data_IF_098494258808
#
_entry.id   IF_098494258808
#
_cell.length_a   1.000
_cell.length_b   1.000
_cell.length_c   1.000
_cell.angle_alpha   90.00
_cell.angle_beta   90.00
_cell.angle_gamma   90.00
#
_symmetry.space_group_name_H-M   'P 1'
#
loop_
_entity.id
_entity.type
_entity.pdbx_description
1 polymer ?
#
# COMPACT_ATOMS: atom_id res chain seq x y z
N UNK A 1 -13.56 5.97 -1.01
CA UNK A 1 -14.49 5.20 -0.97
C UNK A 1 -14.46 3.99 0.09
N UNK A 2 -15.25 3.18 0.33
CA UNK A 2 -15.16 2.11 1.23
C UNK A 2 -13.72 0.97 0.78
N UNK A 3 -13.25 -0.07 1.47
CA UNK A 3 -12.48 -0.65 1.32
C UNK A 3 -13.46 -1.69 0.28
N UNK A 4 -14.71 -2.06 0.17
CA UNK A 4 -15.23 -3.47 -0.15
C UNK A 4 -15.61 -2.42 -1.47
N UNK A 5 -14.99 -1.62 -2.03
CA UNK A 5 -14.84 -0.82 -3.60
C UNK A 5 -13.95 -0.42 -3.96
N UNK A 6 -12.57 -1.23 -3.27
CA UNK A 6 -11.21 -1.35 -3.73
C UNK A 6 -10.77 -2.71 -4.24
N UNK A 7 -10.64 -2.78 -5.34
CA UNK A 7 -9.70 -3.89 -6.11
C UNK A 7 -8.68 -3.81 -5.97
N UNK A 8 -7.32 -4.87 -5.73
CA UNK A 8 -6.40 -5.17 -6.21
C UNK A 8 -5.99 -6.18 -7.45
N UNK A 9 -5.30 -5.16 -8.52
CA UNK A 9 -5.11 -6.03 -9.18
C UNK A 9 -3.64 -6.00 -10.10
N UNK A 10 -3.15 -7.27 -9.75
CA UNK A 10 -1.43 -7.52 -10.26
C UNK A 10 -1.39 -7.09 -11.67
N UNK A 11 -0.47 -6.12 -12.25
CA UNK A 11 -0.32 -5.50 -13.45
C UNK A 11 1.18 -5.58 -13.96
N UNK A 12 1.75 -6.50 -13.83
CA UNK A 12 3.14 -6.61 -14.12
C UNK A 12 3.95 -5.62 -14.89
N UNK A 13 3.68 -4.98 -16.02
CA UNK A 13 3.73 -4.13 -16.70
C UNK A 13 3.94 -2.47 -15.66
N UNK A 14 3.54 -2.66 -15.45
CA UNK A 14 3.19 -1.04 -14.61
C UNK A 14 3.15 -0.02 -15.55
N UNK A 15 2.35 -0.03 -16.67
CA UNK A 15 2.20 1.11 -17.61
C UNK A 15 0.77 1.76 -17.21
N UNK A 16 -0.48 0.88 -16.48
CA UNK A 16 -1.59 1.30 -15.74
C UNK A 16 -1.20 1.53 -14.56
N UNK A 17 -1.24 2.85 -13.99
CA UNK A 17 -0.91 2.83 -12.60
C UNK A 17 -2.13 3.09 -11.87
N UNK A 18 -3.30 3.06 -12.35
CA UNK A 18 -4.60 3.05 -11.28
C UNK A 18 -5.90 2.84 -12.40
N UNK A 19 -7.28 2.69 -11.62
CA UNK A 19 -8.44 2.74 -12.53
C UNK A 19 -9.27 2.99 -11.81
N UNK A 20 -10.66 3.88 -12.56
CA UNK A 20 -11.42 4.11 -11.58
C UNK A 20 -12.65 3.72 -12.59
N UNK A 21 -13.98 3.26 -11.80
CA UNK A 21 -14.89 2.37 -12.44
C UNK A 21 -15.92 3.46 -11.63
N UNK A 22 -16.86 4.12 -13.32
CA UNK A 22 -18.09 4.99 -12.75
C UNK A 22 -19.35 4.01 -12.61
N UNK A 23 -20.13 5.03 -12.60
CA UNK A 23 -21.96 4.19 -12.06
C UNK A 23 -22.35 3.90 -13.84
N UNK A 24 -21.85 4.02 -14.51
CA UNK A 24 -21.99 3.61 -15.62
C UNK A 24 -21.62 2.31 -16.43
N UNK A 25 -20.91 1.71 -15.64
CA UNK A 25 -19.55 0.59 -15.90
C UNK A 25 -18.32 0.97 -16.98
N UNK A 26 -18.28 2.43 -16.72
CA UNK A 26 -17.33 3.28 -17.91
C UNK A 26 -16.07 2.66 -16.35
N UNK A 27 -14.87 2.42 -17.14
CA UNK A 27 -13.86 2.58 -16.40
C UNK A 27 -12.83 3.60 -17.38
N UNK A 28 -12.01 4.67 -16.67
CA UNK A 28 -11.26 5.50 -16.88
C UNK A 28 -10.18 4.94 -16.06
N UNK A 29 -8.67 4.93 -16.94
CA UNK A 29 -7.05 4.42 -16.67
C UNK A 29 -6.33 6.17 -16.80
N UNK A 30 -5.29 5.83 -15.93
CA UNK A 30 -3.88 6.67 -16.03
C UNK A 30 -2.80 5.56 -16.63
N UNK A 31 -2.31 6.20 -17.52
CA UNK A 31 -1.91 5.16 -18.23
C UNK A 31 0.08 6.29 -18.38
N UNK A 32 1.11 5.54 -17.70
CA UNK A 32 2.39 5.88 -18.32
C UNK A 32 3.66 4.88 -18.08
N UNK A 33 4.83 5.35 -19.08
CA UNK A 33 6.02 4.54 -18.24
C UNK A 33 6.43 4.74 -17.03
N UNK A 34 6.66 3.68 -16.45
CA UNK A 34 6.52 4.07 -14.48
C UNK A 34 8.08 4.86 -14.09
N UNK A 35 7.25 6.33 -13.69
CA UNK A 35 8.31 7.87 -13.73
C UNK A 35 7.65 8.16 -12.84
N UNK A 36 8.19 8.60 -11.46
CA UNK A 36 7.82 8.91 -10.60
C UNK A 36 7.52 10.47 -10.92
N UNK A 37 8.38 11.37 -11.94
CA UNK A 37 8.66 12.85 -12.29
C UNK A 37 7.24 13.26 -12.90
N UNK A 38 6.24 12.38 -13.70
CA UNK A 38 4.87 12.78 -14.15
C UNK A 38 3.78 12.95 -13.11
N UNK A 39 3.83 12.22 -12.14
CA UNK A 39 2.68 11.97 -11.18
C UNK A 39 3.33 13.21 -9.94
N UNK A 40 4.31 13.55 -9.66
CA UNK A 40 4.77 14.86 -9.16
C UNK A 40 5.13 16.24 -9.69
N UNK A 41 4.85 15.90 -11.24
CA UNK A 41 4.63 17.05 -12.35
C UNK A 41 2.76 17.24 -12.34
N UNK A 42 2.38 16.51 -12.31
CA UNK A 42 1.19 16.84 -12.31
C UNK A 42 -0.02 17.10 -10.72
N UNK A 43 0.63 16.85 -9.76
CA UNK A 43 0.47 17.24 -8.65
C UNK A 43 0.39 18.97 -8.28
N UNK A 44 1.74 18.97 -8.84
CA UNK A 44 2.26 20.60 -8.63
C UNK A 44 1.65 21.41 -9.43
N UNK A 45 1.16 21.38 -10.86
CA UNK A 45 0.73 21.87 -11.89
C UNK A 45 -0.83 21.70 -12.11
N UNK A 46 -1.45 21.07 -10.82
CA UNK A 46 -2.80 20.97 -11.06
C UNK A 46 -3.83 21.99 -11.02
N UNK A 47 -4.53 22.48 -11.89
CA UNK A 47 -5.50 21.29 -13.00
C UNK A 47 -4.84 22.21 -14.60
N UNK A 48 -3.92 21.97 -14.56
CA UNK A 48 -2.77 22.36 -15.76
C UNK A 48 -1.99 20.91 -16.21
N UNK A 49 -1.61 20.69 -17.19
CA UNK A 49 -0.76 19.69 -17.56
C UNK A 49 1.06 20.99 -17.49
N UNK A 50 1.96 20.29 -17.39
CA UNK A 50 3.37 19.93 -17.15
C UNK A 50 3.88 20.17 -18.55
N UNK A 51 4.61 21.11 -18.81
CA UNK A 51 5.09 21.46 -20.68
C UNK A 51 6.05 20.27 -20.48
N UNK A 52 6.27 19.15 -19.72
CA UNK A 52 7.47 18.39 -19.95
C UNK A 52 7.11 16.71 -20.10
N UNK A 53 7.76 16.30 -21.52
CA UNK A 53 7.03 14.69 -21.28
C UNK A 53 8.10 14.07 -20.62
N UNK A 54 7.51 13.31 -19.20
CA UNK A 54 8.52 12.37 -18.60
C UNK A 54 8.24 10.83 -19.17
N UNK A 55 8.50 10.85 -20.11
CA UNK A 55 8.73 9.68 -21.29
C UNK A 55 6.81 9.23 -21.42
N UNK A 56 6.54 9.85 -22.74
CA UNK A 56 5.62 8.85 -24.17
C UNK A 56 5.78 7.54 -23.68
N UNK A 57 4.50 7.12 -23.84
CA UNK A 57 4.25 6.03 -24.01
C UNK A 57 4.66 5.69 -25.77
N UNK A 58 5.44 4.73 -26.25
CA UNK A 58 5.88 4.56 -27.43
C UNK A 58 4.72 2.90 -27.65
N UNK A 59 3.66 3.31 -28.13
CA UNK A 59 2.61 2.59 -28.33
C UNK A 59 3.44 1.45 -29.56
N UNK A 60 4.27 1.66 -30.26
CA UNK A 60 4.46 1.00 -31.28
C UNK A 60 5.70 -0.29 -30.80
N UNK A 61 5.54 -0.39 -30.00
CA UNK A 61 7.34 -1.21 -29.06
C UNK A 61 6.41 -1.65 -27.41
N UNK A 62 5.66 -0.87 -27.34
CA UNK A 62 4.17 -1.39 -26.29
C UNK A 62 3.85 -2.81 -26.94
N UNK A 63 4.16 -4.32 -26.67
CA UNK A 63 3.12 -5.49 -26.49
C UNK A 63 2.01 -6.01 -26.08
N UNK A 64 1.90 -5.59 -24.83
CA UNK A 64 0.93 -6.42 -24.06
C UNK A 64 0.57 -5.48 -22.36
N UNK A 65 -0.66 -5.45 -21.83
CA UNK A 65 -0.82 -5.53 -20.74
C UNK A 65 -1.99 -6.32 -20.00
N UNK A 66 -1.23 -6.78 -19.36
CA UNK A 66 -1.81 -8.10 -18.73
C UNK A 66 -2.13 -7.77 -17.22
N UNK A 67 -3.13 -8.44 -16.66
CA UNK A 67 -4.22 -8.44 -15.83
C UNK A 67 -4.42 -10.03 -15.04
N UNK A 68 -3.85 -9.46 -13.50
CA UNK A 68 -4.34 -10.86 -12.76
C UNK A 68 -4.79 -10.79 -11.33
N UNK A 69 -5.85 -11.46 -10.64
CA UNK A 69 -5.66 -11.96 -9.28
C UNK A 69 -4.68 -11.34 -8.61
N UNK A 70 -4.44 -10.80 -7.29
CA UNK A 70 -3.52 -11.41 -6.23
C UNK A 70 -3.15 -12.66 -5.44
N UNK A 71 -2.18 -13.07 -5.50
CA UNK A 71 -2.07 -14.50 -4.84
C UNK A 71 -2.22 -13.97 -3.53
N UNK A 72 -3.16 -13.89 -2.93
CA UNK A 72 -3.31 -13.49 -1.39
C UNK A 72 -3.00 -14.52 -0.30
N UNK A 73 -2.61 -15.87 -0.97
CA UNK A 73 -1.87 -17.21 -0.03
C UNK A 73 -0.45 -16.69 0.24
N UNK A 74 0.20 -16.58 -1.31
CA UNK A 74 1.41 -16.16 -1.46
C UNK A 74 2.00 -14.54 -0.35
N UNK A 75 0.81 -13.28 -0.48
CA UNK A 75 1.01 -12.11 0.18
C UNK A 75 0.27 -11.77 0.85
N UNK A 76 0.23 -12.53 2.15
CA UNK A 76 -1.11 -12.32 3.64
C UNK A 76 -0.96 -10.90 3.59
N UNK A 77 0.03 -10.19 3.21
CA UNK A 77 0.20 -8.37 3.65
C UNK A 77 -1.27 -7.72 3.70
N UNK A 78 -1.48 -7.96 1.67
CA UNK A 78 -3.16 -7.43 1.50
C UNK A 78 -3.89 -7.10 2.87
N UNK A 79 -4.14 -8.98 2.90
CA UNK A 79 -5.39 -9.06 4.00
C UNK A 79 -5.53 -8.35 5.29
N UNK A 80 -3.88 -8.07 6.01
CA UNK A 80 -3.91 -7.35 6.78
C UNK A 80 -4.12 -5.93 6.40
N UNK A 81 -3.77 -4.92 5.83
CA UNK A 81 -4.10 -3.95 4.92
C UNK A 81 -5.41 -3.95 5.03
N UNK A 82 -6.59 -4.73 4.28
CA UNK A 82 -7.45 -4.52 3.82
C UNK A 82 -8.34 -4.94 5.68
N UNK A 83 -8.00 -5.40 6.55
CA UNK A 83 -8.16 -5.30 7.62
C UNK A 83 -8.12 -4.12 8.62
N UNK A 84 -7.02 -3.61 8.64
CA UNK A 84 -6.53 -2.39 9.22
C UNK A 84 -7.43 -1.15 8.79
N UNK A 85 -7.11 -1.05 7.34
CA UNK A 85 -8.16 -0.38 6.82
C UNK A 85 -9.86 -0.43 7.02
N UNK A 86 -10.42 -1.43 7.73
CA UNK A 86 -11.64 -1.37 7.63
C UNK A 86 -11.88 -1.59 9.52
N UNK A 87 -11.18 -1.77 10.20
CA UNK A 87 -10.93 -1.34 11.59
C UNK A 87 -10.91 0.19 11.80
N UNK A 88 -10.26 0.99 11.14
CA UNK A 88 -9.90 2.52 11.17
C UNK A 88 -9.25 2.87 11.92
N UNK A 89 -9.81 3.98 12.84
CA UNK A 89 -8.94 5.01 14.06
C UNK A 89 -7.40 4.81 13.68
N UNK A 90 -6.38 4.64 14.68
CA UNK A 90 -5.23 4.26 14.51
C UNK A 90 -4.36 2.63 14.05
N UNK A 91 -5.69 1.74 13.84
CA UNK A 91 -5.16 0.42 13.70
C UNK A 91 -4.43 0.63 11.88
N UNK A 92 -4.34 1.92 10.94
CA UNK A 92 -3.58 1.80 9.93
C UNK A 92 -2.18 2.06 10.04
N UNK A 93 -2.17 2.89 11.35
CA UNK A 93 -0.65 3.21 12.24
C UNK A 93 -0.22 2.39 12.72
N UNK A 94 -0.51 1.32 13.03
CA UNK A 94 0.21 0.11 14.21
C UNK A 94 0.38 -0.66 12.88
N UNK A 95 -0.11 -1.10 11.72
CA UNK A 95 0.10 -2.06 10.55
C UNK A 95 1.65 -1.32 10.07
N UNK A 96 1.46 -0.04 9.96
CA UNK A 96 2.25 1.07 9.47
C UNK A 96 3.92 0.51 10.08
N UNK A 97 3.78 0.67 11.23
CA UNK A 97 4.77 0.79 12.32
C UNK A 97 5.19 -0.65 12.42
N UNK A 98 4.19 -1.44 12.89
CA UNK A 98 5.16 -3.23 12.82
C UNK A 98 5.37 -3.51 11.34
N UNK A 99 4.74 -3.25 9.89
CA UNK A 99 6.02 -3.53 8.79
C UNK A 99 7.43 -2.70 8.57
N UNK A 100 6.98 -1.52 9.28
CA UNK A 100 8.27 -0.91 8.89
C UNK A 100 9.75 -1.78 9.86
N UNK A 101 9.21 -2.30 11.17
CA UNK A 101 10.25 -2.26 12.17
C UNK A 101 10.32 -4.02 11.12
N UNK A 102 9.46 -5.49 10.48
CA UNK A 102 9.76 -6.59 10.56
C UNK A 102 10.59 -5.73 9.31
N UNK A 103 10.37 -5.01 8.05
CA UNK A 103 11.03 -4.85 7.07
C UNK A 103 12.54 -4.62 7.14
N UNK A 104 12.83 -4.05 8.19
CA UNK A 104 14.14 -3.51 8.47
C UNK A 104 14.56 -4.73 9.38
N UNK A 105 14.34 -5.61 9.96
CA UNK A 105 14.84 -7.03 10.48
C UNK A 105 14.95 -7.44 9.20
N UNK A 106 13.98 -7.62 8.41
CA UNK A 106 14.63 -8.52 6.81
C UNK A 106 15.80 -8.15 6.40
N UNK A 107 15.49 -7.12 5.96
CA UNK A 107 17.05 -6.33 5.78
C UNK A 107 17.84 -6.72 6.20
N UNK A 108 17.83 -6.63 7.18
CA UNK A 108 19.28 -6.94 8.44
C UNK A 108 19.34 -8.39 8.32
N UNK A 109 18.65 -9.64 7.86
CA UNK A 109 18.81 -10.78 7.71
C UNK A 109 18.34 -11.38 8.97
N UNK A 110 17.72 -10.97 10.13
CA UNK A 110 17.66 -11.19 11.26
C UNK A 110 16.46 -12.29 11.41
N UNK A 111 15.14 -11.76 10.51
CA UNK A 111 13.91 -12.97 9.78
C UNK A 111 13.46 -13.28 8.51
N UNK A 112 12.96 -13.91 8.12
CA UNK A 112 12.69 -14.73 6.96
C UNK A 112 11.54 -13.31 6.06
N UNK A 113 11.37 -13.88 5.27
CA UNK A 113 10.49 -12.77 4.60
C UNK A 113 9.07 -13.16 4.72
N UNK A 114 8.87 -14.56 5.24
CA UNK A 114 7.49 -14.60 5.14
C UNK A 114 7.22 -14.83 6.77
N UNK A 115 8.31 -14.25 7.64
CA UNK A 115 7.92 -13.56 8.97
C UNK A 115 7.55 -12.24 9.16
N UNK A 116 7.70 -11.81 8.25
CA UNK A 116 7.01 -9.85 8.05
C UNK A 116 5.32 -10.30 8.37
N UNK A 117 4.30 -11.08 7.54
CA UNK A 117 3.09 -10.89 7.70
C UNK A 117 3.15 -11.52 9.39
N UNK A 118 3.49 -12.42 9.95
CA UNK A 118 3.10 -12.81 10.55
C UNK A 118 3.57 -12.05 12.64
N UNK A 119 4.51 -11.17 12.08
CA UNK A 119 4.67 -9.78 12.89
C UNK A 119 3.84 -8.68 12.85
N UNK A 120 3.63 -8.59 11.78
CA UNK A 120 2.46 -7.46 11.41
C UNK A 120 0.90 -7.83 11.73
N UNK A 121 1.40 -9.13 11.70
CA UNK A 121 -0.70 -9.93 12.34
C UNK A 121 -0.59 -9.67 13.63
N UNK A 122 0.79 -10.11 14.41
CA UNK A 122 0.52 -10.32 15.62
C UNK A 122 0.26 -8.68 16.11
N UNK A 123 0.89 -7.77 15.82
CA UNK A 123 0.35 -6.10 16.14
C UNK A 123 -0.73 -6.19 16.07
N UNK A 124 -1.19 -6.38 15.13
CA UNK A 124 -3.17 -6.06 14.29
C UNK A 124 -3.73 -6.48 15.37
N UNK A 125 -3.64 -8.02 15.50
CA UNK A 125 -4.31 -8.52 16.66
C UNK A 125 -4.79 -8.36 17.99
N UNK A 126 -3.26 -7.76 18.27
CA UNK A 126 -3.68 -7.46 20.01
C UNK A 126 -3.69 -5.63 19.91
N UNK A 127 -4.02 -4.97 18.77
CA UNK A 127 -4.56 -3.37 18.57
C UNK A 127 -5.51 -2.96 19.19
N UNK A 128 -5.63 -2.69 20.30
CA UNK A 128 -6.54 -1.88 21.15
C UNK A 128 -7.39 -0.53 21.25
N UNK A 129 -6.97 0.37 19.68
CA UNK A 129 -6.76 1.49 19.20
C UNK A 129 -8.18 2.70 19.64
N UNK A 130 -7.75 3.66 19.47
CA UNK A 130 -8.74 4.76 19.54
C UNK A 130 -9.68 4.67 17.32
N UNK A 131 -10.78 4.99 17.79
CA UNK A 131 -11.66 5.20 16.79
C UNK A 131 -11.71 6.48 15.78
N UNK A 132 -11.37 7.33 16.50
CA UNK A 132 -11.27 8.56 16.39
C UNK A 132 -10.33 9.38 16.86
N UNK A 133 -9.09 8.98 16.51
CA UNK A 133 -7.90 9.48 16.98
C UNK A 133 -7.29 10.94 16.70
N UNK A 134 -6.80 11.91 17.67
CA UNK A 134 -5.59 13.29 17.16
C UNK A 134 -4.67 12.46 16.89
N UNK A 135 -3.73 13.63 16.84
CA UNK A 135 -2.12 13.53 16.29
C UNK A 135 -1.59 12.36 17.70
N UNK A 136 -2.02 12.72 18.98
CA UNK A 136 -0.84 12.46 19.83
C UNK A 136 -1.72 10.70 19.84
N UNK A 137 -2.69 10.51 19.72
CA UNK A 137 -3.12 8.83 19.61
C UNK A 137 -2.54 8.20 18.47
N UNK A 138 -2.37 9.17 17.17
CA UNK A 138 -1.83 8.47 16.46
C UNK A 138 -0.36 7.89 16.32
N UNK A 139 0.46 8.77 17.24
CA UNK A 139 1.66 8.98 17.39
C UNK A 139 1.99 7.80 18.75
N UNK A 140 1.03 7.77 19.64
CA UNK A 140 1.36 6.43 20.74
C UNK A 140 1.07 5.13 19.92
N UNK A 141 0.00 4.92 18.76
CA UNK A 141 -0.24 3.88 18.17
C UNK A 141 0.62 3.49 17.68
N UNK A 142 1.80 4.24 16.92
CA UNK A 142 3.05 3.83 16.21
C UNK A 142 4.38 3.32 17.01
N UNK A 143 4.52 4.34 18.32
CA UNK A 143 5.60 3.91 19.14
C UNK A 143 5.06 2.68 19.51
N UNK A 144 3.86 2.49 20.01
CA UNK A 144 3.45 1.13 20.77
C UNK A 144 3.81 0.01 19.72
N UNK A 145 3.09 -0.31 18.63
CA UNK A 145 3.57 -0.61 17.50
C UNK A 145 4.82 -1.32 17.48
N UNK A 146 5.49 -0.05 17.21
CA UNK A 146 7.30 -0.82 17.10
C UNK A 146 7.60 -1.28 18.18
N UNK A 147 7.38 -1.19 19.40
CA UNK A 147 7.95 -1.94 20.28
C UNK A 147 7.07 -3.47 20.31
N UNK A 148 5.98 -3.34 20.55
CA UNK A 148 5.34 -4.68 20.02
C UNK A 148 5.90 -5.83 18.87
N UNK A 149 5.96 -4.91 18.00
CA UNK A 149 6.76 -5.67 16.66
C UNK A 149 8.02 -6.14 17.09
N UNK A 150 9.09 -5.52 18.03
CA UNK A 150 10.35 -5.40 18.22
C UNK A 150 10.18 -6.49 19.23
N UNK A 151 9.34 -6.67 20.52
CA UNK A 151 9.37 -7.96 21.18
C UNK A 151 9.28 -8.98 20.14
N UNK A 152 8.48 -9.33 19.19
CA UNK A 152 8.43 -10.38 18.36
C UNK A 152 9.32 -11.04 17.64
N UNK A 153 10.54 -10.10 17.76
CA UNK A 153 11.74 -10.46 16.73
C UNK A 153 12.98 -10.89 18.00
N UNK A 154 12.46 -11.09 19.03
CA UNK A 154 13.62 -11.40 20.13
C UNK A 154 13.64 -12.88 20.52
N UNK A 155 12.39 -13.61 19.60
CA UNK A 155 12.58 -15.35 20.05
C UNK A 155 13.61 -15.71 19.32
#
# INVERSE_FOLDING_TARGET
VGFDRIDVVVHPQSVVHSMVEYTDGATIAQLSMPDMRLCIGYALDYDNRHHNAYGAIDWTTLSELTFAPPDRHAFPCLDLAYAAGRMGGTAPAALSAANEVAVEAFLKGQIAWVDIARVVESVLSNHNGDRDPDLEAVLDADAWARTAAAEQLTI
#
